data_IF_826785553048
#
_entry.id   IF_826785553048
#
_cell.length_a   1.000
_cell.length_b   1.000
_cell.length_c   1.000
_cell.angle_alpha   90.00
_cell.angle_beta   90.00
_cell.angle_gamma   90.00
#
_symmetry.space_group_name_H-M   'P 1'
#
loop_
_entity.id
_entity.type
_entity.pdbx_description
1 polymer ?
#
# COMPACT_ATOMS: atom_id res chain seq x y z
N UNK A 1 -7.03 -5.32 -16.46
CA UNK A 1 -7.82 -4.03 -15.76
C UNK A 1 -9.04 -4.57 -16.25
N UNK A 2 -10.23 -4.16 -15.24
CA UNK A 2 -11.35 -3.62 -15.88
C UNK A 2 -11.81 -2.71 -14.50
N UNK A 3 -12.29 -1.64 -15.20
CA UNK A 3 -12.99 -0.59 -14.16
C UNK A 3 -14.46 -1.12 -14.14
N UNK A 4 -15.42 -0.62 -13.11
CA UNK A 4 -16.67 -0.71 -13.19
C UNK A 4 -16.98 0.68 -13.85
N UNK A 5 -18.53 0.72 -13.92
CA UNK A 5 -18.79 1.82 -14.69
C UNK A 5 -19.09 3.49 -13.88
N UNK A 6 -18.77 4.16 -14.36
CA UNK A 6 -18.51 5.43 -13.85
C UNK A 6 -17.49 5.52 -12.93
N UNK A 7 -16.46 4.66 -12.67
CA UNK A 7 -15.45 4.49 -11.99
C UNK A 7 -14.72 6.03 -11.87
N UNK A 8 -14.48 7.18 -12.38
CA UNK A 8 -13.94 7.71 -12.37
C UNK A 8 -14.86 9.00 -11.32
N UNK A 9 -16.13 9.24 -12.11
CA UNK A 9 -17.42 9.70 -11.15
C UNK A 9 -17.02 9.12 -9.97
N UNK A 10 -16.86 8.05 -9.40
CA UNK A 10 -16.81 7.78 -8.23
C UNK A 10 -15.45 7.98 -7.07
N UNK A 11 -14.48 8.34 -8.10
CA UNK A 11 -13.23 8.61 -7.82
C UNK A 11 -13.53 9.93 -7.04
N UNK A 12 -13.65 10.62 -8.15
CA UNK A 12 -13.91 12.28 -8.14
C UNK A 12 -14.38 12.58 -6.64
N UNK A 13 -15.92 11.81 -6.64
CA UNK A 13 -16.73 11.75 -5.77
C UNK A 13 -15.95 11.69 -4.18
N UNK A 14 -15.47 10.52 -4.34
CA UNK A 14 -14.71 10.16 -2.63
C UNK A 14 -13.95 11.27 -2.79
N UNK A 15 -12.85 11.22 -3.30
CA UNK A 15 -11.63 12.49 -3.65
C UNK A 15 -12.14 13.92 -2.61
N UNK A 16 -13.21 14.01 -3.52
CA UNK A 16 -14.10 15.71 -3.20
C UNK A 16 -14.14 15.31 -1.58
N UNK A 17 -15.24 14.75 -1.46
CA UNK A 17 -15.59 14.62 0.46
C UNK A 17 -15.17 14.48 1.34
N UNK A 18 -13.84 13.47 0.60
CA UNK A 18 -12.44 12.79 1.85
C UNK A 18 -11.92 14.44 2.16
N UNK A 19 -11.55 15.15 1.08
CA UNK A 19 -10.83 16.30 1.08
C UNK A 19 -11.47 17.37 1.47
N UNK A 20 -12.51 17.53 1.72
CA UNK A 20 -13.65 18.77 1.99
C UNK A 20 -13.99 17.91 3.32
N UNK A 21 -13.93 16.85 3.67
CA UNK A 21 -14.28 16.33 5.09
C UNK A 21 -12.69 17.00 6.29
N UNK A 22 -11.72 16.31 5.98
CA UNK A 22 -10.16 16.00 6.66
C UNK A 22 -9.52 17.23 6.49
N UNK A 23 -9.71 18.36 5.10
CA UNK A 23 -8.75 19.52 5.20
C UNK A 23 -7.56 18.88 4.72
N UNK A 24 -7.39 17.79 4.35
CA UNK A 24 -6.03 16.84 4.18
C UNK A 24 -5.92 16.57 2.84
N UNK A 25 -4.07 16.83 2.35
CA UNK A 25 -4.31 15.94 0.50
C UNK A 25 -4.12 14.56 0.63
N UNK A 26 -5.08 14.14 -0.17
CA UNK A 26 -5.59 12.93 0.15
C UNK A 26 -4.75 12.01 -0.96
N UNK A 27 -4.29 10.67 -1.20
CA UNK A 27 -4.48 9.45 -1.78
C UNK A 27 -5.25 8.66 -1.45
N UNK A 28 -6.24 8.05 -2.63
CA UNK A 28 -7.18 7.16 -2.37
C UNK A 28 -6.23 5.79 -3.05
N UNK A 29 -6.20 4.90 -2.03
CA UNK A 29 -6.03 3.84 -2.44
C UNK A 29 -6.43 2.19 -2.06
N UNK A 30 -7.15 1.50 -2.64
CA UNK A 30 -7.29 0.05 -2.10
C UNK A 30 -6.53 -0.93 -2.76
N UNK A 31 -6.79 -2.11 -1.88
CA UNK A 31 -6.75 -3.24 -2.48
C UNK A 31 -8.02 -3.86 -3.65
N UNK A 32 -7.48 -3.92 -4.85
CA UNK A 32 -8.24 -4.29 -5.61
C UNK A 32 -8.90 -6.05 -6.15
N UNK A 33 -10.07 -6.16 -6.18
CA UNK A 33 -10.41 -7.32 -6.26
C UNK A 33 -10.36 -8.09 -7.23
N UNK A 34 -10.32 -9.35 -7.74
CA UNK A 34 -9.68 -9.69 -9.01
C UNK A 34 -11.26 -10.61 -9.70
N UNK A 35 -10.79 -10.72 -11.05
CA UNK A 35 -11.21 -11.73 -11.90
C UNK A 35 -10.73 -12.71 -12.62
N UNK A 36 -11.35 -14.06 -13.12
CA UNK A 36 -11.03 -14.64 -13.65
C UNK A 36 -12.05 -14.62 -14.97
N UNK A 37 -11.40 -15.53 -16.04
CA UNK A 37 -11.92 -16.29 -16.82
C UNK A 37 -12.48 -17.77 -16.67
N UNK A 38 -13.35 -18.19 -17.75
CA UNK A 38 -13.59 -19.62 -17.30
C UNK A 38 -13.71 -19.79 -18.40
N UNK A 39 -13.83 -21.31 -19.13
CA UNK A 39 -13.17 -21.97 -20.85
C UNK A 39 -13.62 -21.44 -21.53
N UNK A 40 -14.79 -21.42 -21.41
CA UNK A 40 -15.79 -20.05 -22.35
C UNK A 40 -15.22 -18.40 -23.05
N UNK A 41 -13.88 -18.19 -21.53
CA UNK A 41 -13.91 -16.93 -21.75
C UNK A 41 -14.00 -15.48 -20.97
N UNK A 42 -15.73 -16.10 -20.72
CA UNK A 42 -16.65 -15.54 -19.97
C UNK A 42 -15.79 -14.90 -18.18
N UNK A 43 -15.69 -13.24 -18.35
CA UNK A 43 -15.44 -13.03 -17.06
C UNK A 43 -15.95 -13.15 -15.80
N UNK A 44 -15.48 -14.28 -14.90
CA UNK A 44 -16.09 -13.97 -13.16
C UNK A 44 -15.47 -13.17 -12.34
N UNK A 45 -16.33 -12.44 -11.96
CA UNK A 45 -15.40 -11.33 -10.73
C UNK A 45 -15.56 -11.76 -9.42
N UNK A 46 -14.93 -11.72 -8.67
CA UNK A 46 -14.67 -11.83 -7.01
C UNK A 46 -14.39 -10.74 -6.38
N UNK A 47 -15.58 -9.90 -6.59
CA UNK A 47 -15.70 -9.07 -4.98
C UNK A 47 -16.01 -9.41 -3.96
N UNK A 48 -15.29 -9.84 -2.70
CA UNK A 48 -15.35 -9.99 -1.73
C UNK A 48 -15.26 -9.52 -0.41
N UNK A 49 -16.40 -8.43 -0.86
CA UNK A 49 -16.54 -7.24 0.01
C UNK A 49 -15.28 -5.95 -0.02
N UNK A 50 -15.66 -5.24 0.76
CA UNK A 50 -14.94 -4.12 1.38
C UNK A 50 -13.46 -4.49 0.92
N UNK A 51 -13.13 -3.41 0.31
CA UNK A 51 -11.36 -3.86 0.48
C UNK A 51 -11.11 -3.85 1.42
N UNK A 52 -10.19 -4.59 2.21
CA UNK A 52 -9.37 -4.93 3.43
C UNK A 52 -9.00 -3.43 3.67
N UNK A 53 -9.17 -2.77 4.75
CA UNK A 53 -8.20 -1.29 5.43
C UNK A 53 -6.64 -2.44 5.39
N UNK A 54 -6.23 -2.00 4.60
CA UNK A 54 -5.25 -2.73 4.26
C UNK A 54 -4.23 -2.93 4.93
N UNK A 55 -3.13 -3.82 4.88
CA UNK A 55 -2.90 -4.53 6.25
C UNK A 55 -2.03 -3.77 7.23
N UNK A 56 -2.38 -3.25 8.20
CA UNK A 56 -1.22 -3.18 9.59
C UNK A 56 -0.82 -4.14 9.95
N UNK A 57 -1.70 -5.39 9.58
CA UNK A 57 -0.81 -6.33 9.80
C UNK A 57 0.41 -7.02 8.75
N UNK A 58 0.82 -6.20 7.55
CA UNK A 58 1.58 -6.50 6.61
C UNK A 58 2.60 -5.32 7.28
N UNK A 59 2.44 -4.89 7.82
CA UNK A 59 3.31 -3.65 8.30
C UNK A 59 3.89 -4.36 10.10
N UNK A 60 2.78 -4.93 10.35
CA UNK A 60 3.00 -5.29 11.90
C UNK A 60 3.64 -6.14 11.89
N UNK A 61 3.67 -7.32 10.61
CA UNK A 61 4.35 -8.64 10.69
C UNK A 61 5.97 -8.12 10.38
N UNK A 62 5.97 -6.78 9.26
CA UNK A 62 7.26 -6.46 8.62
C UNK A 62 8.28 -6.03 10.04
N UNK A 63 7.62 -4.59 10.60
CA UNK A 63 8.37 -4.05 12.02
C UNK A 63 8.68 -4.99 12.74
N UNK A 64 7.45 -6.25 13.42
CA UNK A 64 8.06 -7.23 14.29
C UNK A 64 9.31 -7.82 14.12
N UNK A 65 9.07 -8.29 12.35
CA UNK A 65 10.79 -8.85 12.52
C UNK A 65 11.52 -8.36 12.17
N UNK A 66 11.77 -7.46 12.68
CA UNK A 66 12.58 -6.04 12.16
C UNK A 66 13.04 -5.34 13.77
N UNK A 67 12.04 -5.30 14.82
CA UNK A 67 11.50 -4.69 15.74
C UNK A 67 11.20 -5.77 16.63
N UNK A 68 11.19 -6.83 17.24
CA UNK A 68 10.38 -7.60 17.86
C UNK A 68 9.80 -7.04 19.35
N UNK A 69 10.53 -6.26 19.84
CA UNK A 69 10.02 -5.50 21.45
C UNK A 69 9.40 -4.61 20.77
N UNK A 70 8.92 -3.99 19.55
CA UNK A 70 7.91 -3.10 19.41
C UNK A 70 6.57 -4.12 20.07
N UNK A 71 5.75 -3.39 20.86
CA UNK A 71 4.34 -3.60 20.93
C UNK A 71 3.16 -2.98 19.96
N UNK A 72 2.21 -4.02 19.69
CA UNK A 72 1.33 -3.14 19.17
C UNK A 72 0.06 -2.76 20.01
N UNK A 73 -0.52 -1.82 19.46
CA UNK A 73 -1.71 -1.47 20.45
C UNK A 73 -3.15 -2.20 20.10
N UNK A 74 -3.52 -2.34 20.77
CA UNK A 74 -4.85 -3.18 20.64
C UNK A 74 -5.51 -2.34 19.39
N UNK A 75 -5.93 -3.09 18.37
CA UNK A 75 -6.65 -2.61 16.80
C UNK A 75 -7.60 -3.16 16.58
N UNK A 76 -8.84 -3.18 18.00
CA UNK A 76 -10.03 -3.49 17.75
C UNK A 76 -11.09 -2.68 17.13
N UNK A 77 -10.73 -1.90 16.31
CA UNK A 77 -10.97 -0.61 15.92
C UNK A 77 -11.89 -0.58 14.82
N UNK A 78 -13.60 -0.64 14.22
CA UNK A 78 -13.63 -0.43 13.29
C UNK A 78 -13.61 0.53 12.78
N UNK A 79 -12.55 -0.01 11.79
CA UNK A 79 -12.11 1.84 10.77
C UNK A 79 -13.08 2.07 10.00
N UNK A 80 -14.11 1.50 9.76
CA UNK A 80 -15.45 1.89 8.44
C UNK A 80 -16.01 2.94 9.22
N UNK A 81 -16.31 2.93 10.68
CA UNK A 81 -17.12 3.44 11.48
C UNK A 81 -18.36 3.95 10.87
N UNK A 82 -19.27 2.98 10.04
CA UNK A 82 -20.72 3.32 9.23
C UNK A 82 -20.24 4.32 8.08
N UNK A 83 -19.06 4.54 7.13
CA UNK A 83 -18.75 5.22 6.39
C UNK A 83 -18.16 4.35 5.01
N UNK A 84 -18.37 4.82 4.24
CA UNK A 84 -18.19 4.13 2.85
C UNK A 84 -16.58 4.55 2.50
N UNK A 85 -16.04 5.17 3.06
CA UNK A 85 -14.38 5.00 2.76
C UNK A 85 -13.29 5.35 4.73
N UNK A 86 -12.59 4.70 5.11
CA UNK A 86 -11.75 4.65 5.73
C UNK A 86 -9.84 5.33 5.59
N UNK A 87 -9.57 5.81 6.69
CA UNK A 87 -8.46 6.38 6.72
C UNK A 87 -7.22 4.82 6.63
N UNK A 88 -6.16 4.59 5.72
CA UNK A 88 -5.40 3.92 5.89
C UNK A 88 -3.97 4.31 5.85
N UNK A 89 -3.53 3.26 6.37
CA UNK A 89 -1.85 3.74 6.07
C UNK A 89 -0.86 2.80 5.54
N UNK A 90 -1.76 2.43 4.08
CA UNK A 90 -0.89 1.49 3.36
C UNK A 90 -1.37 1.67 1.97
N UNK A 91 -0.55 2.04 0.76
CA UNK A 91 -0.59 2.01 -0.64
C UNK A 91 -0.97 0.69 -1.07
N UNK A 92 -1.66 0.17 -2.16
CA UNK A 92 -2.16 -1.00 -2.80
C UNK A 92 -0.81 -0.35 -3.95
N UNK A 93 0.06 -1.06 -4.70
CA UNK A 93 0.73 -0.61 -5.98
C UNK A 93 -0.08 -0.64 -7.11
N UNK A 94 -1.23 -1.63 -7.19
CA UNK A 94 -2.08 -1.98 -8.37
C UNK A 94 -3.18 -0.74 -8.66
N UNK A 95 -3.57 0.15 -7.22
CA UNK A 95 -4.32 1.36 -7.37
C UNK A 95 -3.88 2.22 -6.75
N UNK A 96 -3.79 3.79 -7.00
CA UNK A 96 -3.59 4.67 -6.36
C UNK A 96 -4.23 5.91 -7.24
N UNK A 97 -4.88 6.72 -6.57
CA UNK A 97 -6.01 7.90 -7.42
C UNK A 97 -5.57 9.65 -6.34
N UNK A 98 -4.95 10.26 -6.81
CA UNK A 98 -4.79 11.37 -5.82
C UNK A 98 -4.53 12.92 -7.04
N UNK A 99 -3.72 13.47 -6.29
CA UNK A 99 -3.65 14.94 -6.77
C UNK A 99 -2.27 14.82 -7.61
N UNK A 100 -1.98 15.58 -8.88
CA UNK A 100 -0.96 15.93 -9.57
C UNK A 100 0.34 16.31 -8.51
N UNK A 101 -0.06 17.03 -7.75
CA UNK A 101 1.56 17.45 -6.34
C UNK A 101 1.92 16.12 -5.41
N UNK A 102 0.80 15.17 -4.83
CA UNK A 102 1.18 14.03 -4.98
C UNK A 102 2.20 13.31 -5.72
N UNK A 103 1.93 12.71 -6.71
CA UNK A 103 2.65 12.23 -7.97
C UNK A 103 3.94 13.09 -8.09
N UNK A 104 4.18 13.80 -8.02
CA UNK A 104 5.21 15.30 -8.31
C UNK A 104 6.03 14.90 -7.06
N UNK A 105 5.62 15.03 -5.40
CA UNK A 105 6.56 14.72 -4.45
C UNK A 105 6.89 13.41 -4.29
N UNK A 106 6.04 12.53 -4.18
CA UNK A 106 5.94 11.05 -4.01
C UNK A 106 6.49 10.01 -5.12
N UNK A 107 7.87 10.06 -5.75
CA UNK A 107 8.31 9.35 -6.60
C UNK A 107 8.66 8.11 -5.78
N UNK A 108 8.73 6.77 -6.53
CA UNK A 108 8.75 5.67 -6.32
C UNK A 108 10.59 6.15 -5.96
N UNK A 109 10.99 4.97 -5.24
CA UNK A 109 12.21 5.11 -5.11
C UNK A 109 12.79 3.99 -5.52
N UNK A 110 14.10 4.24 -6.56
CA UNK A 110 14.34 3.09 -7.45
C UNK A 110 15.36 2.46 -6.99
N UNK A 111 15.63 1.98 -6.03
CA UNK A 111 16.45 1.08 -4.96
C UNK A 111 15.62 0.17 -4.05
N UNK A 112 14.07 0.31 -4.73
CA UNK A 112 13.44 -0.46 -3.78
C UNK A 112 12.34 -0.61 -5.05
N UNK A 113 12.38 -2.02 -5.60
CA UNK A 113 11.58 -2.73 -6.76
C UNK A 113 10.77 -4.09 -6.26
N UNK A 114 9.63 -3.82 -6.19
CA UNK A 114 8.41 -4.92 -5.88
C UNK A 114 8.62 -5.08 -4.57
N UNK A 115 9.51 -5.48 -3.62
CA UNK A 115 9.60 -5.94 -2.56
C UNK A 115 9.49 -4.65 -1.69
N UNK A 116 8.66 -4.27 -0.49
CA UNK A 116 8.83 -3.13 0.05
C UNK A 116 8.26 -1.78 -0.47
N UNK A 117 8.26 -1.61 -1.53
CA UNK A 117 7.79 -0.26 -2.81
C UNK A 117 6.72 -0.06 -2.18
N UNK A 118 5.38 -0.98 -1.37
CA UNK A 118 4.14 -0.41 -1.26
C UNK A 118 4.33 0.22 0.02
N UNK A 119 5.01 -0.14 1.07
CA UNK A 119 5.35 0.48 2.66
C UNK A 119 6.00 1.66 2.77
N UNK A 120 6.97 1.32 1.91
CA UNK A 120 8.06 2.59 1.71
C UNK A 120 7.48 4.10 1.06
N UNK A 121 6.33 4.10 -0.07
CA UNK A 121 5.65 4.79 -0.83
C UNK A 121 4.44 5.33 0.57
N UNK A 122 3.84 4.17 1.39
CA UNK A 122 3.16 4.58 2.12
C UNK A 122 3.87 5.79 3.37
N UNK A 123 4.96 5.20 4.15
CA UNK A 123 5.67 5.79 4.71
C UNK A 123 5.87 7.07 4.41
N UNK A 124 6.28 7.23 2.86
CA UNK A 124 6.63 8.92 2.62
C UNK A 124 5.73 9.64 2.42
N UNK A 125 4.31 9.04 1.68
CA UNK A 125 3.01 9.81 1.85
C UNK A 125 2.65 10.09 3.20
N UNK A 126 2.16 9.40 3.76
CA UNK A 126 1.95 9.80 5.21
C UNK A 126 3.17 10.96 6.01
N UNK A 127 4.56 10.81 5.89
CA UNK A 127 5.25 11.63 6.34
C UNK A 127 5.70 12.91 5.72
N UNK A 128 4.77 13.38 4.38
CA UNK A 128 4.59 14.42 3.79
C UNK A 128 3.72 14.99 3.87
N UNK A 129 2.43 14.84 4.38
CA UNK A 129 1.63 15.17 4.90
C UNK A 129 0.05 14.93 4.07
N UNK A 130 -0.09 14.17 3.41
CA UNK A 130 -0.67 13.00 2.78
C UNK A 130 -1.34 12.09 3.44
N UNK A 131 -2.78 11.90 3.09
CA UNK A 131 -3.57 10.99 4.20
C UNK A 131 -4.09 10.06 3.17
N UNK A 132 -4.07 8.97 3.58
CA UNK A 132 -4.51 7.82 2.39
C UNK A 132 -5.81 7.27 2.69
N UNK A 133 -6.32 6.99 2.29
CA UNK A 133 -7.84 6.25 2.39
C UNK A 133 -8.42 5.30 1.35
N UNK A 134 -8.66 4.34 1.62
CA UNK A 134 -9.26 3.18 1.26
C UNK A 134 -11.66 3.01 1.01
N UNK A 135 -11.71 2.99 -0.02
CA UNK A 135 -13.04 3.22 -0.07
C UNK A 135 -13.51 1.05 -0.06
N UNK A 136 -14.63 1.66 0.86
CA UNK A 136 -15.12 0.05 0.98
C UNK A 136 -15.79 -0.67 -0.80
N UNK A 137 -16.69 0.72 -1.64
CA UNK A 137 -16.98 -0.08 -2.86
C UNK A 137 -15.25 -0.17 -4.08
N UNK A 138 -15.20 -0.97 -4.34
CA UNK A 138 -14.29 -1.32 -5.29
C UNK A 138 -14.69 -0.84 -6.55
N UNK A 139 -13.62 -0.10 -7.27
CA UNK A 139 -13.74 0.86 -8.38
C UNK A 139 -13.25 0.18 -9.78
N UNK A 140 -12.40 -1.07 -9.49
CA UNK A 140 -11.90 -1.73 -10.23
C UNK A 140 -11.40 -3.38 -10.43
N UNK A 141 -11.02 -3.77 -10.86
CA UNK A 141 -10.63 -5.31 -11.06
C UNK A 141 -9.52 -5.64 -11.74
N UNK A 142 -8.55 -6.36 -11.01
CA UNK A 142 -7.39 -7.54 -11.89
C UNK A 142 -7.52 -8.70 -12.37
N UNK A 143 -7.40 -9.20 -13.22
CA UNK A 143 -7.21 -10.56 -13.73
C UNK A 143 -6.33 -11.10 -12.59
N UNK A 144 -7.12 -11.94 -11.93
CA UNK A 144 -6.39 -13.36 -11.08
C UNK A 144 -5.93 -14.35 -11.45
N UNK A 145 -5.21 -15.45 -10.89
CA UNK A 145 -4.62 -16.03 -11.13
C UNK A 145 -5.42 -17.18 -11.39
N UNK A 146 -5.70 -17.43 -13.05
CA UNK A 146 -5.73 -19.16 -13.62
C UNK A 146 -4.91 -20.20 -13.39
N UNK A 147 -5.29 -21.34 -13.47
CA UNK A 147 -4.35 -22.49 -13.23
C UNK A 147 -3.25 -22.39 -14.58
N UNK A 148 -3.32 -21.35 -15.50
CA UNK A 148 -2.40 -21.42 -16.55
C UNK A 148 -1.37 -20.12 -16.12
N UNK A 149 -1.97 -19.46 -15.50
CA UNK A 149 -1.15 -17.86 -14.99
C UNK A 149 -0.09 -18.45 -13.56
N UNK A 150 -0.60 -20.08 -13.12
CA UNK A 150 -0.31 -20.50 -11.67
C UNK A 150 1.20 -20.79 -12.31
N UNK A 151 1.17 -21.97 -13.56
CA UNK A 151 2.49 -22.24 -14.35
C UNK A 151 2.95 -21.37 -14.71
N UNK A 152 2.69 -20.05 -15.37
CA UNK A 152 3.48 -19.27 -15.74
C UNK A 152 3.90 -18.34 -14.30
N UNK A 153 3.11 -18.03 -13.68
CA UNK A 153 3.62 -17.30 -12.14
C UNK A 153 5.32 -17.94 -11.78
N UNK A 154 5.21 -19.46 -11.58
CA UNK A 154 5.94 -19.91 -11.14
C UNK A 154 7.22 -19.99 -12.00
N UNK A 155 7.07 -19.94 -13.23
CA UNK A 155 8.31 -19.57 -14.16
C UNK A 155 8.76 -18.13 -14.04
N UNK A 156 7.61 -17.25 -13.43
CA UNK A 156 8.20 -15.50 -13.52
C UNK A 156 8.51 -15.33 -12.03
N UNK A 157 8.44 -15.99 -11.21
CA UNK A 157 8.87 -15.57 -9.72
C UNK A 157 9.89 -15.83 -9.81
N UNK A 158 11.10 -16.91 -10.85
CA UNK A 158 12.06 -17.66 -10.76
C UNK A 158 12.65 -16.75 -11.95
N UNK A 159 11.89 -15.62 -12.69
CA UNK A 159 12.30 -14.73 -13.54
C UNK A 159 12.97 -13.46 -12.81
N UNK A 160 11.72 -13.24 -11.78
CA UNK A 160 12.11 -11.89 -10.73
C UNK A 160 13.72 -12.43 -9.95
N UNK A 161 13.48 -13.65 -9.10
CA UNK A 161 14.30 -14.01 -8.18
C UNK A 161 15.85 -14.17 -9.28
N UNK A 162 16.11 -14.57 -10.97
CA UNK A 162 16.81 -14.71 -11.56
C UNK A 162 17.10 -12.90 -12.36
N UNK A 163 16.24 -11.88 -12.53
CA UNK A 163 16.47 -10.41 -12.34
C UNK A 163 16.87 -10.19 -11.23
N UNK A 164 16.71 -9.83 -9.98
CA UNK A 164 17.34 -9.53 -8.93
C UNK A 164 18.81 -9.87 -8.72
N UNK A 165 18.85 -11.47 -9.12
CA UNK A 165 20.47 -11.87 -8.72
C UNK A 165 21.13 -11.39 -10.02
N UNK A 166 20.81 -11.41 -10.87
CA UNK A 166 21.11 -10.50 -12.48
C UNK A 166 21.67 -9.32 -12.31
N UNK A 167 21.23 -8.59 -11.42
CA UNK A 167 21.35 -7.15 -11.25
C UNK A 167 22.72 -7.01 -9.97
N UNK A 168 23.45 -7.84 -9.54
CA UNK A 168 24.11 -8.31 -9.10
C UNK A 168 24.01 -7.76 -7.28
N UNK A 169 24.94 -7.27 -6.24
CA UNK A 169 25.00 -7.22 -5.03
C UNK A 169 24.16 -5.86 -4.27
N UNK A 170 24.71 -5.00 -5.58
CA UNK A 170 24.52 -3.80 -5.46
C UNK A 170 22.93 -3.15 -5.28
N UNK A 171 21.61 -4.52 -5.64
CA UNK A 171 20.52 -4.71 -6.14
C UNK A 171 20.40 -5.43 -4.41
N UNK A 172 20.39 -4.55 -3.60
CA UNK A 172 20.00 -5.04 -2.20
C UNK A 172 18.84 -4.50 -1.63
N UNK A 173 17.77 -4.46 -2.16
CA UNK A 173 16.79 -4.33 -2.41
C UNK A 173 16.02 -4.24 -0.92
N UNK A 174 16.47 -5.71 0.05
CA UNK A 174 15.91 -5.94 1.08
C UNK A 174 16.55 -4.90 2.44
N UNK A 175 17.90 -4.73 1.94
CA UNK A 175 18.56 -3.90 3.09
C UNK A 175 17.98 -2.64 3.46
N UNK A 176 18.35 -1.85 1.94
CA UNK A 176 17.86 -0.60 1.99
C UNK A 176 16.09 -0.54 2.29
N UNK A 177 14.92 -1.31 2.02
CA UNK A 177 14.09 -1.64 2.28
C UNK A 177 13.91 -1.35 4.28
N UNK A 178 14.79 -2.32 4.82
CA UNK A 178 14.69 -2.45 5.98
C UNK A 178 15.45 -1.11 7.13
N UNK A 179 16.27 -0.51 6.41
CA UNK A 179 17.10 0.64 6.87
C UNK A 179 15.98 2.00 7.00
N UNK A 180 14.97 1.63 5.59
CA UNK A 180 13.48 2.99 5.69
C UNK A 180 12.99 2.63 6.95
N UNK A 181 12.25 1.01 6.72
CA UNK A 181 11.64 0.82 7.72
C UNK A 181 11.70 0.61 9.05
N UNK A 182 13.60 0.75 9.52
CA UNK A 182 13.76 1.15 10.54
C UNK A 182 14.25 2.65 11.15
N UNK A 183 13.75 3.30 10.27
CA UNK A 183 14.14 4.90 10.45
C UNK A 183 15.65 5.18 10.36
N UNK A 184 16.39 4.99 9.98
CA UNK A 184 17.85 4.82 9.53
C UNK A 184 17.88 5.71 8.86
N UNK A 185 16.99 5.49 7.48
CA UNK A 185 17.80 6.94 6.48
C UNK A 185 15.93 7.95 6.83
N UNK A 186 16.61 9.10 5.76
CA UNK A 186 15.34 10.64 6.03
C UNK A 186 15.68 11.32 4.71
N UNK A 187 14.88 11.73 4.38
CA UNK A 187 14.51 12.62 3.38
C UNK A 187 13.60 12.04 2.11
N UNK A 188 13.53 12.65 0.50
CA UNK A 188 13.25 12.55 -0.35
C UNK A 188 12.48 10.71 -0.61
N UNK A 189 13.21 10.07 -0.51
CA UNK A 189 13.52 8.15 -0.79
C UNK A 189 13.01 7.68 0.63
N UNK A 190 12.47 8.29 1.94
CA UNK A 190 12.42 7.44 3.38
C UNK A 190 11.23 8.73 3.83
N UNK A 191 11.48 8.10 5.34
CA UNK A 191 10.30 9.13 6.08
C UNK A 191 11.36 10.81 5.67
N UNK A 192 10.07 11.59 5.89
CA UNK A 192 10.87 13.08 5.75
C UNK A 192 11.72 13.35 6.91
N UNK A 193 11.42 12.99 8.05
CA UNK A 193 12.09 13.38 9.44
C UNK A 193 11.82 12.56 10.58
N UNK A 194 12.75 12.76 11.39
CA UNK A 194 12.62 11.56 12.38
C UNK A 194 11.21 11.89 13.23
N UNK A 195 10.77 12.78 13.22
CA UNK A 195 9.78 13.15 14.10
C UNK A 195 8.53 12.88 13.68
N UNK A 196 8.32 13.17 12.00
CA UNK A 196 6.93 12.51 11.55
C UNK A 196 7.14 10.81 10.88
N UNK A 197 8.42 10.16 11.23
CA UNK A 197 8.64 8.56 11.00
C UNK A 197 7.60 8.22 12.74
N UNK A 198 8.19 8.66 13.87
CA UNK A 198 7.60 7.99 15.60
C UNK A 198 5.82 8.16 14.98
N UNK A 199 5.69 9.55 14.72
CA UNK A 199 3.90 9.57 14.49
C UNK A 199 3.57 8.71 13.81
N UNK A 200 4.11 8.26 12.29
CA UNK A 200 3.62 7.05 11.46
C UNK A 200 3.74 5.97 12.29
N UNK A 201 4.47 6.08 13.12
CA UNK A 201 4.66 4.38 13.75
C UNK A 201 3.15 4.19 14.88
N UNK A 202 3.15 5.56 15.94
CA UNK A 202 2.54 5.58 16.30
C UNK A 202 0.82 5.41 15.68
N UNK A 203 0.79 6.11 14.67
CA UNK A 203 -0.16 5.94 13.52
C UNK A 203 -0.45 4.55 12.96
N UNK A 204 -0.08 3.79 13.27
CA UNK A 204 0.62 2.49 13.18
C UNK A 204 0.02 1.44 14.11
N UNK A 205 -0.19 2.27 15.50
CA UNK A 205 -0.40 1.22 16.46
C UNK A 205 0.70 1.01 17.24
N UNK A 206 1.77 1.36 16.94
CA UNK A 206 3.42 0.89 17.41
C UNK A 206 3.30 2.02 19.05
N UNK A 207 4.42 1.34 19.96
CA UNK A 207 4.86 2.20 20.81
C UNK A 207 6.06 2.36 20.56
N UNK A 208 6.65 3.55 19.87
CA UNK A 208 7.49 4.14 19.87
C UNK A 208 8.47 4.47 20.68
N UNK A 209 7.85 4.66 22.03
CA UNK A 209 8.61 5.16 23.15
C UNK A 209 9.66 3.81 23.67
N UNK A 210 9.13 2.62 23.20
CA UNK A 210 9.79 1.56 23.23
C UNK A 210 11.50 1.64 22.35
N UNK A 211 11.39 2.75 21.15
CA UNK A 211 12.29 2.27 20.30
C UNK A 211 14.18 2.99 20.90
N UNK A 212 13.94 3.82 22.02
CA UNK A 212 15.44 4.48 23.09
C UNK A 212 15.60 3.66 23.61
#
# INVERSE_FOLDING_TARGET
MRFKKNWDKTLKYYYNLISETYCYNILISSRIPWFTKDEEGKEIYHDNGPGTIAPIHIWNESIRALKPDILEKDDNIDHWNGKEYAESHFVCGHFMFGSNEFFKKIIPDPRVIFFGEEHTFALRAWTNDFRIFTLKESVLFHLGKTPEYNKKTELNNTNWHKFQLAKGPSFNNINIYKDILMGKEFGPLAAKDKESYLEYLEALGFDYRLLN
#
